data_IF_224649687244
#
_entry.id   IF_224649687244
#
_cell.length_a   1.000
_cell.length_b   1.000
_cell.length_c   1.000
_cell.angle_alpha   90.00
_cell.angle_beta   90.00
_cell.angle_gamma   90.00
#
_symmetry.space_group_name_H-M   'P 1'
#
loop_
_entity.id
_entity.type
_entity.pdbx_description
1 polymer ?
#
# COMPACT_ATOMS: atom_id res chain seq x y z
N UNK A 1 11.80 3.88 9.63
CA UNK A 1 10.44 2.64 9.53
C UNK A 1 11.26 1.44 10.57
N UNK A 2 12.54 1.58 9.98
CA UNK A 2 12.69 -0.17 10.63
C UNK A 2 12.59 -0.25 12.23
N UNK A 3 12.49 0.95 13.05
CA UNK A 3 12.83 0.74 14.71
C UNK A 3 11.32 -0.07 14.81
N UNK A 4 10.36 -0.04 14.07
CA UNK A 4 9.08 -1.20 14.77
C UNK A 4 8.96 -2.57 14.05
N UNK A 5 8.48 -3.38 14.64
CA UNK A 5 8.60 -4.78 14.69
C UNK A 5 7.64 -4.97 13.76
N UNK A 6 7.68 -5.82 12.57
CA UNK A 6 7.00 -6.43 11.33
C UNK A 6 7.21 -5.62 10.56
N UNK A 7 7.43 -4.26 10.64
CA UNK A 7 7.48 -3.21 9.34
C UNK A 7 7.97 -3.26 8.22
N UNK A 8 8.01 -3.54 6.96
CA UNK A 8 9.12 -3.30 6.20
C UNK A 8 8.44 -2.15 4.79
N UNK A 9 9.40 -1.22 5.11
CA UNK A 9 9.30 0.19 4.61
C UNK A 9 9.85 -0.43 2.89
N UNK A 10 8.88 0.11 2.17
CA UNK A 10 9.24 0.31 0.78
C UNK A 10 9.48 1.85 0.01
N UNK A 11 9.88 2.11 -0.37
CA UNK A 11 10.58 3.24 -1.58
C UNK A 11 9.44 3.17 -2.40
N UNK A 12 8.43 4.27 -2.96
CA UNK A 12 7.65 4.15 -4.41
C UNK A 12 8.51 5.28 -5.06
N UNK A 13 8.88 4.56 -6.43
CA UNK A 13 10.23 5.30 -7.16
C UNK A 13 9.90 6.62 -8.13
N UNK A 14 7.80 6.76 -7.46
CA UNK A 14 7.21 7.15 -8.95
C UNK A 14 7.09 8.77 -8.19
N UNK A 15 7.20 10.09 -8.96
CA UNK A 15 6.75 11.14 -8.07
C UNK A 15 5.18 10.64 -7.75
N UNK A 16 4.69 11.87 -6.86
CA UNK A 16 3.24 11.72 -6.65
C UNK A 16 2.33 12.51 -7.68
N UNK A 17 1.12 11.15 -8.08
CA UNK A 17 0.02 11.85 -8.29
C UNK A 17 -0.09 12.77 -7.76
N UNK A 18 -0.51 14.10 -7.91
CA UNK A 18 -1.41 15.42 -7.49
C UNK A 18 -2.71 15.72 -8.15
N UNK A 19 -2.82 14.99 -8.83
CA UNK A 19 -4.07 15.42 -9.46
C UNK A 19 -5.68 14.45 -9.07
N UNK A 20 -4.84 13.33 -8.81
CA UNK A 20 -5.45 12.13 -8.20
C UNK A 20 -5.06 11.82 -7.37
N UNK A 21 -5.63 11.72 -6.10
CA UNK A 21 -4.90 10.94 -4.59
C UNK A 21 -5.54 9.64 -4.75
N UNK A 22 -6.64 8.76 -5.64
CA UNK A 22 -7.30 7.94 -5.70
C UNK A 22 -6.43 6.75 -6.38
N UNK A 23 -6.22 6.96 -7.55
CA UNK A 23 -5.01 6.38 -8.26
C UNK A 23 -3.63 6.56 -7.87
N UNK A 24 -2.95 7.64 -7.50
CA UNK A 24 -1.84 7.67 -6.54
C UNK A 24 -1.83 6.73 -5.26
N UNK A 25 -3.05 6.69 -4.65
CA UNK A 25 -2.90 5.15 -3.90
C UNK A 25 -3.04 4.19 -4.35
N UNK A 26 -4.09 3.62 -5.46
CA UNK A 26 -3.72 2.44 -5.74
C UNK A 26 -2.20 2.02 -6.49
N UNK A 27 -1.75 2.93 -7.10
CA UNK A 27 -0.45 2.45 -7.55
C UNK A 27 0.55 1.98 -6.76
N UNK A 28 0.67 2.54 -5.26
CA UNK A 28 1.49 2.27 -4.09
C UNK A 28 0.83 1.20 -3.52
N UNK A 29 -0.14 0.96 -3.51
CA UNK A 29 -0.54 -0.63 -3.16
C UNK A 29 0.03 -1.90 -4.01
N UNK A 30 -0.35 -1.30 -5.35
CA UNK A 30 -0.02 -2.71 -6.46
C UNK A 30 1.43 -2.73 -6.37
N UNK A 31 2.18 -1.75 -5.78
CA UNK A 31 3.83 -1.51 -5.66
C UNK A 31 4.08 -2.46 -4.60
N UNK A 32 3.62 -2.69 -3.43
CA UNK A 32 3.73 -3.60 -2.39
C UNK A 32 3.15 -4.38 -2.43
N UNK A 33 1.83 -4.81 -3.13
CA UNK A 33 1.35 -6.21 -3.26
C UNK A 33 2.88 -6.89 -4.28
N UNK A 34 3.12 -6.26 -5.26
CA UNK A 34 3.96 -6.78 -6.06
C UNK A 34 5.36 -6.92 -5.51
N UNK A 35 5.86 -6.36 -4.93
CA UNK A 35 7.08 -5.97 -3.66
C UNK A 35 6.83 -7.52 -2.83
N UNK A 36 5.59 -7.45 -2.19
CA UNK A 36 5.45 -8.70 -1.69
C UNK A 36 5.20 -10.12 -1.82
N UNK A 37 4.86 -10.03 -3.48
CA UNK A 37 4.57 -11.73 -4.42
C UNK A 37 6.09 -12.12 -4.45
N UNK A 38 6.87 -10.70 -4.96
CA UNK A 38 8.59 -10.69 -5.27
C UNK A 38 9.61 -11.68 -3.74
N UNK A 39 8.49 -11.20 -2.68
CA UNK A 39 9.52 -11.82 -1.21
C UNK A 39 8.70 -13.05 -0.82
N UNK A 40 7.42 -13.19 -1.65
CA UNK A 40 7.28 -14.85 -0.86
C UNK A 40 6.40 -14.73 0.26
N UNK A 41 5.94 -12.81 0.60
CA UNK A 41 5.10 -12.94 1.95
C UNK A 41 3.56 -12.76 1.31
N UNK A 42 2.90 -12.42 -0.06
CA UNK A 42 2.15 -12.31 -0.57
C UNK A 42 2.05 -13.35 -1.79
N UNK A 43 0.67 -14.28 -1.45
CA UNK A 43 0.61 -15.27 -2.40
C UNK A 43 -0.90 -14.91 -3.22
N UNK A 44 -0.83 -15.56 -4.46
CA UNK A 44 -2.07 -15.20 -5.42
C UNK A 44 -3.28 -16.07 -4.98
N UNK A 45 -4.53 -15.66 -4.80
CA UNK A 45 -5.47 -16.15 -3.58
C UNK A 45 -5.01 -15.43 -2.22
N UNK A 46 -4.26 -14.55 -1.75
CA UNK A 46 -4.22 -13.84 -0.49
C UNK A 46 -5.20 -13.32 0.45
N UNK A 47 -5.57 -13.28 1.46
CA UNK A 47 -6.15 -11.90 2.08
C UNK A 47 -5.48 -11.00 1.84
N UNK A 48 -5.65 -9.57 1.86
CA UNK A 48 -4.59 -8.38 2.34
C UNK A 48 -5.60 -7.65 2.98
N UNK A 49 -4.96 -7.03 4.00
CA UNK A 49 -5.71 -5.39 4.31
C UNK A 49 -4.93 -4.34 4.23
N UNK A 50 -5.49 -3.40 3.25
CA UNK A 50 -5.11 -2.03 2.86
C UNK A 50 -5.71 -1.48 3.87
N UNK A 51 -4.57 0.13 4.41
CA UNK A 51 -5.12 1.19 5.11
C UNK A 51 -4.21 2.25 4.28
N UNK A 52 -5.60 3.25 4.33
CA UNK A 52 -5.41 4.24 3.97
C UNK A 52 -5.94 5.55 4.24
N UNK A 53 -5.43 6.87 3.80
CA UNK A 53 -6.78 7.90 4.06
C UNK A 53 -7.95 8.52 3.10
N UNK A 54 -8.89 9.00 2.86
CA UNK A 54 -9.64 9.22 1.75
C UNK A 54 -9.65 10.72 1.14
N UNK A 55 -8.81 11.11 1.50
CA UNK A 55 -7.73 12.55 0.98
C UNK A 55 -6.50 12.50 1.69
N UNK A 56 -5.78 13.11 0.88
CA UNK A 56 -4.30 14.08 0.58
C UNK A 56 -4.22 14.72 2.49
N UNK A 57 -2.82 14.57 3.19
CA UNK A 57 -2.82 15.45 4.25
C UNK A 57 -2.32 14.77 5.33
N UNK A 58 -1.64 15.46 6.30
CA UNK A 58 -1.47 13.95 7.60
C UNK A 58 -2.22 13.80 8.29
N UNK A 59 -2.08 12.69 9.40
CA UNK A 59 -3.19 12.43 10.38
C UNK A 59 -4.99 11.59 9.66
N UNK A 60 -4.89 11.64 8.55
CA UNK A 60 -6.34 11.04 7.78
C UNK A 60 -6.21 9.55 7.42
N UNK A 61 -5.37 8.49 8.03
CA UNK A 61 -5.58 7.32 8.25
C UNK A 61 -7.24 6.61 8.81
N UNK A 62 -8.23 6.44 8.20
CA UNK A 62 -9.81 6.64 8.36
C UNK A 62 -10.26 5.38 7.58
N UNK A 63 -9.20 4.69 6.26
CA UNK A 63 -9.89 3.71 5.64
C UNK A 63 -9.31 2.13 5.47
N UNK A 64 -10.39 1.63 5.57
CA UNK A 64 -9.54 0.02 5.91
C UNK A 64 -10.31 -0.34 4.73
N UNK A 65 -9.83 -1.54 3.55
CA UNK A 65 -10.52 -2.17 2.83
C UNK A 65 -9.47 -4.03 2.96
N UNK A 66 -10.51 -4.83 2.80
CA UNK A 66 -10.21 -6.03 2.72
C UNK A 66 -10.23 -6.51 1.32
N UNK A 67 -8.62 -7.05 0.35
CA UNK A 67 -8.56 -7.09 -0.56
C UNK A 67 -8.19 -8.67 -0.88
N UNK A 68 -8.39 -9.10 -2.12
CA UNK A 68 -7.60 -10.51 -2.75
C UNK A 68 -7.01 -10.20 -3.86
N UNK A 69 -5.96 -11.20 -2.94
CA UNK A 69 -4.65 -10.33 -4.22
C UNK A 69 -5.13 -11.43 -5.73
N UNK A 70 -4.93 -10.93 -6.71
CA UNK A 70 -5.15 -11.64 -7.91
C UNK A 70 -3.61 -12.08 -8.18
#
# INVERSE_FOLDING_TARGET
CHLYRGIHPLVFPHPKNESDWADDMEKRFHYAIEWGKKKGVIQKGSTIIALSGWRPGPANTNTIRILIVE
#
